data_IF_024888815020
#
_entry.id   IF_024888815020
#
_cell.length_a   1.000
_cell.length_b   1.000
_cell.length_c   1.000
_cell.angle_alpha   90.00
_cell.angle_beta   90.00
_cell.angle_gamma   90.00
#
_symmetry.space_group_name_H-M   'P 1'
#
loop_
_entity.id
_entity.type
_entity.pdbx_description
1 polymer ?
#
# COMPACT_ATOMS: atom_id res chain seq x y z
N UNK A 1 13.96 17.02 -10.99
CA UNK A 1 12.54 16.94 -11.27
C UNK A 1 12.00 16.98 -9.63
N UNK A 2 10.72 17.97 -9.41
CA UNK A 2 10.30 17.80 -8.61
C UNK A 2 9.55 16.84 -7.68
N UNK A 3 9.28 15.15 -8.42
CA UNK A 3 9.16 14.01 -7.81
C UNK A 3 10.21 13.92 -7.21
N UNK A 4 11.30 13.89 -7.88
CA UNK A 4 12.57 13.19 -7.36
C UNK A 4 13.18 14.19 -5.84
N UNK A 5 12.64 14.74 -5.90
CA UNK A 5 13.00 16.47 -4.67
C UNK A 5 12.02 15.90 -4.02
N UNK A 6 10.68 15.65 -4.22
CA UNK A 6 9.38 15.08 -2.93
C UNK A 6 10.13 14.20 -2.19
N UNK A 7 10.16 13.33 -2.89
CA UNK A 7 10.76 11.64 -2.52
C UNK A 7 11.62 12.16 -1.53
N UNK A 8 12.75 12.56 -2.13
CA UNK A 8 14.25 12.76 -1.27
C UNK A 8 13.68 13.88 -0.15
N UNK A 9 12.77 14.66 0.33
CA UNK A 9 12.22 15.16 1.27
C UNK A 9 11.57 14.55 2.26
N UNK A 10 10.88 13.27 1.56
CA UNK A 10 9.76 12.64 2.65
C UNK A 10 10.89 11.83 3.80
N UNK A 11 11.88 11.21 2.79
CA UNK A 11 12.44 10.20 2.91
C UNK A 11 13.61 10.97 4.13
N UNK A 12 14.22 12.05 3.90
CA UNK A 12 14.73 12.88 4.62
C UNK A 12 14.11 13.73 6.44
N UNK A 13 13.03 13.44 6.39
CA UNK A 13 11.66 13.44 6.84
C UNK A 13 12.01 12.59 7.99
N UNK A 14 11.97 11.32 7.49
CA UNK A 14 11.38 10.00 7.98
C UNK A 14 13.07 9.60 8.69
N UNK A 15 13.97 10.04 8.57
CA UNK A 15 15.50 9.90 8.67
C UNK A 15 15.70 10.53 9.94
N UNK A 16 15.68 11.64 9.58
CA UNK A 16 15.99 12.90 10.80
C UNK A 16 14.80 12.86 11.96
N UNK A 17 13.43 11.96 11.87
CA UNK A 17 12.75 12.04 13.21
C UNK A 17 13.78 10.85 13.79
N UNK A 18 13.76 9.53 13.04
CA UNK A 18 14.77 8.30 13.33
C UNK A 18 15.79 8.58 14.50
N UNK A 19 16.87 9.69 13.78
CA UNK A 19 17.96 10.46 14.46
C UNK A 19 17.79 10.78 15.87
N UNK A 20 16.65 11.88 15.70
CA UNK A 20 16.18 12.58 16.66
C UNK A 20 15.59 11.35 17.79
N UNK A 21 15.33 10.15 18.00
CA UNK A 21 15.09 8.94 18.58
C UNK A 21 13.56 9.34 18.69
N UNK A 22 12.86 9.68 17.74
CA UNK A 22 11.59 9.75 17.83
C UNK A 22 11.17 9.30 16.40
N UNK A 23 10.91 7.94 16.14
CA UNK A 23 11.00 7.16 14.64
C UNK A 23 9.13 7.40 14.45
N UNK A 24 8.81 8.33 13.32
CA UNK A 24 7.62 8.38 12.53
C UNK A 24 7.38 7.61 11.63
N UNK A 25 6.04 6.60 12.49
CA UNK A 25 5.64 5.77 11.15
C UNK A 25 5.25 6.03 9.81
N UNK A 26 4.33 7.51 10.22
CA UNK A 26 3.41 8.25 8.92
C UNK A 26 5.04 8.64 7.86
N UNK A 27 5.75 9.01 8.61
CA UNK A 27 7.14 9.59 7.62
C UNK A 27 7.75 8.33 6.60
N UNK A 28 7.54 7.53 7.63
CA UNK A 28 8.34 5.86 6.84
C UNK A 28 7.15 5.85 5.60
N UNK A 29 6.00 5.02 6.24
CA UNK A 29 4.98 5.13 5.62
C UNK A 29 4.63 6.06 4.16
N UNK A 30 4.83 7.35 4.27
CA UNK A 30 4.79 8.55 3.07
C UNK A 30 5.79 8.20 2.19
N UNK A 31 7.06 8.24 2.30
CA UNK A 31 7.58 8.00 1.87
C UNK A 31 7.80 6.60 0.71
N UNK A 32 7.80 5.49 1.48
CA UNK A 32 7.52 3.71 0.98
C UNK A 32 6.47 4.07 0.13
N UNK A 33 5.09 4.55 -0.05
CA UNK A 33 3.93 4.41 -0.34
C UNK A 33 3.80 5.14 -1.87
N UNK A 34 4.68 6.51 -1.32
CA UNK A 34 4.99 7.20 -2.81
C UNK A 34 5.99 6.68 -3.72
N UNK A 35 7.00 6.17 -3.28
CA UNK A 35 8.14 5.20 -3.98
C UNK A 35 7.29 4.18 -5.01
N UNK A 36 6.63 3.32 -4.27
CA UNK A 36 5.97 2.48 -4.93
C UNK A 36 4.88 2.79 -5.92
N UNK A 37 4.00 3.81 -5.13
CA UNK A 37 2.84 4.49 -6.58
C UNK A 37 3.77 4.99 -7.33
N UNK A 38 5.10 5.62 -7.36
CA UNK A 38 5.92 6.05 -8.68
C UNK A 38 5.84 4.72 -9.72
N UNK A 39 6.50 3.82 -9.05
CA UNK A 39 7.11 2.30 -9.89
C UNK A 39 5.72 1.48 -10.51
N UNK A 40 4.46 1.56 -9.56
CA UNK A 40 3.26 1.34 -9.98
C UNK A 40 2.80 1.86 -11.31
N UNK A 41 3.13 3.25 -11.65
CA UNK A 41 2.61 4.15 -12.39
C UNK A 41 3.52 4.14 -13.32
N UNK A 42 4.85 4.05 -13.21
CA UNK A 42 5.76 4.20 -14.41
C UNK A 42 6.20 3.08 -14.86
N UNK A 43 6.04 2.09 -14.31
CA UNK A 43 6.17 0.63 -14.47
C UNK A 43 4.83 0.04 -15.07
N UNK A 44 4.31 0.46 -14.97
CA UNK A 44 2.57 -0.15 -15.91
C UNK A 44 2.83 0.78 -17.65
N UNK A 45 3.96 -0.16 -18.74
CA UNK A 45 3.72 0.04 -19.98
C UNK A 45 1.84 0.49 -20.15
N UNK A 46 1.51 1.72 -20.03
CA UNK A 46 0.37 2.06 -20.43
C UNK A 46 0.44 2.38 -21.66
N UNK A 47 -0.13 1.31 -22.73
CA UNK A 47 0.25 1.31 -24.27
C UNK A 47 -0.16 2.11 -24.81
N UNK A 48 -1.21 2.96 -24.53
CA UNK A 48 -2.30 4.14 -24.75
C UNK A 48 -1.94 5.22 -23.82
N UNK A 49 -1.02 5.68 -23.40
CA UNK A 49 -0.83 6.75 -22.47
C UNK A 49 0.86 7.56 -22.84
N UNK A 50 1.72 6.36 -23.63
CA UNK A 50 3.11 6.39 -23.57
C UNK A 50 3.35 6.60 -24.57
N UNK A 51 2.88 6.31 -26.13
CA UNK A 51 2.97 6.93 -27.66
C UNK A 51 3.45 8.38 -27.51
N UNK A 52 5.03 8.16 -27.67
CA UNK A 52 5.46 9.65 -27.97
C UNK A 52 5.78 10.26 -26.49
N UNK A 53 5.64 9.87 -25.10
CA UNK A 53 6.32 10.45 -24.14
C UNK A 53 7.43 9.76 -23.79
N UNK A 54 8.75 10.57 -23.98
CA UNK A 54 9.64 9.99 -23.28
C UNK A 54 9.61 9.89 -21.87
N UNK A 55 9.65 9.11 -21.48
CA UNK A 55 9.48 8.00 -19.93
C UNK A 55 10.47 8.55 -19.41
N UNK A 56 10.56 9.62 -18.35
CA UNK A 56 11.03 10.02 -17.76
C UNK A 56 11.93 8.99 -17.03
N UNK A 57 13.38 8.92 -16.16
CA UNK A 57 13.79 7.73 -15.13
C UNK A 57 12.57 7.73 -13.80
N UNK A 58 12.27 6.62 -14.04
CA UNK A 58 11.48 6.73 -12.45
C UNK A 58 12.00 7.07 -11.40
N UNK A 59 11.50 8.19 -11.10
CA UNK A 59 11.92 8.83 -9.47
C UNK A 59 12.05 7.73 -8.65
N UNK A 60 11.47 6.90 -8.33
CA UNK A 60 11.95 6.00 -6.69
C UNK A 60 13.06 4.77 -7.75
N UNK A 61 13.39 4.68 -8.77
CA UNK A 61 14.64 4.22 -9.11
C UNK A 61 15.84 3.43 -7.79
N UNK A 62 15.78 2.59 -7.29
CA UNK A 62 16.69 2.17 -6.26
C UNK A 62 15.88 2.54 -5.00
N UNK A 63 14.95 2.77 -4.83
CA UNK A 63 14.29 2.76 -3.32
C UNK A 63 13.77 1.79 -3.50
N UNK A 64 13.82 0.68 -2.08
CA UNK A 64 12.75 -0.36 -1.99
C UNK A 64 11.62 0.24 -1.25
N UNK A 65 10.36 0.47 -1.42
CA UNK A 65 9.46 1.53 -0.88
C UNK A 65 8.82 0.74 0.23
N UNK A 66 8.41 -1.22 -0.45
CA UNK A 66 8.22 -1.83 0.13
C UNK A 66 8.70 -2.11 1.68
N UNK A 67 10.24 -1.89 1.57
CA UNK A 67 10.24 -2.20 3.13
C UNK A 67 10.50 -0.96 3.56
N UNK A 68 10.26 0.04 3.42
CA UNK A 68 9.70 1.57 4.27
C UNK A 68 8.31 1.06 4.48
N UNK A 69 7.49 0.47 4.12
CA UNK A 69 6.18 0.50 4.20
C UNK A 69 5.96 -0.57 5.59
N UNK A 70 6.80 -1.70 5.68
CA UNK A 70 7.03 -2.77 6.33
C UNK A 70 7.60 -1.85 7.70
N UNK A 71 8.30 -1.71 7.65
CA UNK A 71 8.97 -0.52 8.49
C UNK A 71 8.00 0.06 9.48
N UNK A 72 6.72 1.47 8.47
CA UNK A 72 6.03 2.21 8.92
C UNK A 72 5.04 1.13 10.09
N UNK A 73 4.67 0.04 9.24
CA UNK A 73 3.77 -0.86 9.89
C UNK A 73 3.87 -1.54 11.31
N UNK A 74 5.82 -1.25 11.32
CA UNK A 74 5.75 -2.13 12.64
C UNK A 74 6.49 -1.18 13.64
N UNK A 75 6.65 -0.11 13.58
CA UNK A 75 6.14 0.78 14.63
C UNK A 75 5.43 1.20 14.40
N UNK A 76 3.88 1.08 13.89
CA UNK A 76 2.39 1.53 14.24
C UNK A 76 1.16 1.08 15.08
N UNK A 77 2.71 -0.65 14.99
CA UNK A 77 1.93 -1.70 15.98
C UNK A 77 0.69 -2.16 14.77
N UNK A 78 1.23 -2.84 13.65
CA UNK A 78 -0.04 -3.39 12.83
C UNK A 78 -1.42 -2.73 12.24
N UNK A 79 -1.17 -1.83 12.09
CA UNK A 79 -2.07 -0.65 11.64
C UNK A 79 -2.84 -1.26 10.51
N UNK A 80 -4.35 -1.50 10.29
CA UNK A 80 -5.18 -1.91 9.54
C UNK A 80 -5.06 -1.36 8.27
N UNK A 81 -4.82 -0.10 8.28
CA UNK A 81 -5.02 1.16 7.12
C UNK A 81 -3.34 0.59 5.98
N UNK A 82 -3.00 0.67 6.85
CA UNK A 82 -1.32 0.31 6.21
C UNK A 82 -0.65 -0.92 5.74
N UNK A 83 -1.36 -1.42 6.44
CA UNK A 83 -1.46 -3.05 5.57
C UNK A 83 -2.26 -3.55 4.65
N UNK A 84 -3.35 -2.35 4.35
CA UNK A 84 -4.18 -2.25 3.17
C UNK A 84 -3.21 -1.96 2.05
N UNK A 85 -2.81 -0.49 2.59
CA UNK A 85 -1.57 0.09 1.53
C UNK A 85 -0.44 -0.99 1.02
N UNK A 86 -0.20 -2.16 2.07
CA UNK A 86 1.01 -2.88 1.50
C UNK A 86 0.54 -4.07 0.73
N UNK A 87 -1.19 -4.80 0.47
CA UNK A 87 -1.11 -5.63 -0.07
C UNK A 87 -1.82 -4.82 -1.41
N UNK A 88 -2.13 -3.45 -1.28
CA UNK A 88 -1.70 -3.01 -3.05
C UNK A 88 -0.72 -2.78 -3.50
N UNK A 89 0.27 -2.52 -2.48
CA UNK A 89 2.18 -2.29 -3.38
C UNK A 89 1.85 -3.75 -3.83
N UNK A 90 2.00 -4.89 -3.03
CA UNK A 90 2.48 -6.43 -4.13
C UNK A 90 1.42 -7.10 -4.26
N UNK A 91 0.21 -6.12 -4.84
CA UNK A 91 -0.74 -7.08 -5.96
C UNK A 91 -0.53 -7.63 -7.04
N UNK A 92 0.92 -7.68 -7.62
CA UNK A 92 1.45 -8.01 -8.86
C UNK A 92 3.01 -8.90 -8.38
N UNK A 93 2.96 -8.57 -7.09
CA UNK A 93 4.21 -9.36 -6.24
C UNK A 93 3.85 -10.79 -5.82
N UNK A 94 5.15 -11.13 -4.81
CA UNK A 94 4.84 -12.68 -4.11
C UNK A 94 3.30 -12.66 -3.74
N UNK A 95 2.53 -13.80 -4.27
CA UNK A 95 0.76 -13.96 -3.67
C UNK A 95 0.77 -14.26 -2.21
N UNK A 96 2.04 -14.38 -1.31
CA UNK A 96 1.72 -14.72 -0.06
C UNK A 96 2.08 -13.37 0.58
N UNK A 97 2.80 -12.31 0.46
CA UNK A 97 3.16 -11.71 1.06
C UNK A 97 1.82 -10.56 1.11
N UNK A 98 1.13 -10.36 -0.34
CA UNK A 98 -0.06 -9.72 -0.23
C UNK A 98 -1.20 -10.48 0.00
N UNK A 99 -1.42 -11.71 0.38
CA UNK A 99 -2.34 -12.46 0.77
C UNK A 99 -2.20 -12.23 2.44
N UNK A 100 -1.20 -12.36 2.66
CA UNK A 100 -0.71 -11.48 4.41
C UNK A 100 -1.55 -10.64 4.80
N UNK A 101 -0.75 -9.20 3.95
CA UNK A 101 -1.17 -7.98 4.29
C UNK A 101 -2.58 -8.15 4.18
N UNK A 102 -3.28 -8.35 3.16
CA UNK A 102 -4.77 -8.35 2.80
C UNK A 102 -5.76 -8.82 3.79
N UNK A 103 -4.91 -9.58 4.45
CA UNK A 103 -5.98 -10.74 5.67
C UNK A 103 -5.80 -9.78 6.81
N UNK A 104 -4.58 -9.14 6.84
CA UNK A 104 -4.75 -8.10 8.72
C UNK A 104 -5.70 -6.55 8.31
N UNK A 105 -5.47 -6.19 6.98
CA UNK A 105 -6.85 -5.34 6.64
C UNK A 105 -8.06 -5.86 6.71
N UNK A 106 -8.15 -6.82 6.14
CA UNK A 106 -9.88 -7.42 6.26
C UNK A 106 -10.12 -7.38 7.98
N UNK A 107 -9.23 -7.56 8.91
CA UNK A 107 -9.37 -7.95 10.44
C UNK A 107 -9.60 -7.06 11.08
N UNK A 108 -9.28 -5.90 10.69
CA UNK A 108 -9.42 -4.53 11.12
C UNK A 108 -10.52 -3.94 10.36
N UNK A 109 -10.77 -4.12 9.62
CA UNK A 109 -12.30 -3.32 8.12
C UNK A 109 -13.61 -3.67 9.85
N UNK A 110 -13.37 -4.27 10.23
CA UNK A 110 -14.73 -4.91 11.05
C UNK A 110 -15.09 -3.88 12.32
N UNK A 111 -14.34 -2.89 12.42
CA UNK A 111 -14.49 -1.92 13.09
C UNK A 111 -14.15 -0.05 12.42
N UNK A 112 -13.92 -0.22 11.19
CA UNK A 112 -13.57 0.43 10.06
C UNK A 112 -14.18 0.09 8.89
N UNK A 113 -15.38 1.21 8.84
CA UNK A 113 -15.98 1.57 7.98
C UNK A 113 -15.75 1.88 6.51
N UNK A 114 -14.52 3.04 6.77
CA UNK A 114 -14.10 3.21 5.46
C UNK A 114 -12.73 2.14 4.61
N UNK A 115 -12.41 1.93 6.02
CA UNK A 115 -11.37 0.57 5.00
C UNK A 115 -12.23 -0.39 4.54
N UNK A 116 -13.33 -1.12 4.85
CA UNK A 116 -14.53 -2.45 4.96
C UNK A 116 -14.60 -1.59 3.49
N UNK A 117 -14.70 -0.53 2.99
CA UNK A 117 -15.49 -0.15 1.48
C UNK A 117 -14.49 0.11 0.72
N UNK A 118 -13.53 0.42 0.88
CA UNK A 118 -12.05 0.26 0.21
C UNK A 118 -11.71 -1.03 -0.08
N UNK A 119 -11.57 -2.06 0.95
CA UNK A 119 -11.05 -3.55 0.91
C UNK A 119 -12.35 -3.94 -0.35
N UNK A 120 -13.75 -3.92 -0.21
CA UNK A 120 -14.87 -4.70 -0.64
C UNK A 120 -14.30 -3.84 -2.43
N UNK A 121 -14.36 -2.42 -2.89
CA UNK A 121 -14.27 -1.97 -4.01
C UNK A 121 -12.81 -2.78 -4.49
N UNK A 122 -11.59 -3.12 -3.93
CA UNK A 122 -10.16 -3.74 -4.31
C UNK A 122 -9.82 -4.93 -4.56
N UNK A 123 -10.73 -5.84 -3.60
CA UNK A 123 -10.13 -7.05 -3.39
C UNK A 123 -11.69 -7.96 -3.57
N UNK A 124 -12.92 -7.36 -3.62
CA UNK A 124 -14.29 -8.08 -3.62
C UNK A 124 -15.16 -7.64 -4.58
N UNK A 125 -14.47 -7.36 -6.01
CA UNK A 125 -15.23 -6.73 -7.22
C UNK A 125 -16.12 -8.70 -7.65
N UNK A 126 -16.23 -8.90 -8.90
CA UNK A 126 -17.08 -9.87 -8.98
C UNK A 126 -16.84 -11.14 -9.55
N UNK A 127 -15.59 -11.87 -9.16
CA UNK A 127 -14.98 -13.08 -8.98
C UNK A 127 -15.09 -13.48 -7.75
N UNK A 128 -15.61 -12.70 -6.80
CA UNK A 128 -15.49 -13.35 -5.54
C UNK A 128 -16.83 -12.63 -4.84
N UNK A 129 -17.11 -14.32 -4.01
CA UNK A 129 -18.59 -13.90 -3.52
C UNK A 129 -18.50 -12.57 -2.61
N UNK A 130 -19.83 -12.12 -2.80
CA UNK A 130 -20.40 -10.69 -1.89
C UNK A 130 -20.00 -10.92 -0.19
N UNK A 131 -19.13 -9.68 0.64
CA UNK A 131 -19.41 -9.56 1.64
C UNK A 131 -20.64 -10.30 2.58
N UNK A 132 -22.22 -10.10 1.50
CA UNK A 132 -23.06 -10.03 2.09
C UNK A 132 -23.32 -11.52 2.59
N UNK A 133 -22.57 -12.20 1.02
CA UNK A 133 -23.21 -13.84 0.75
C UNK A 133 -22.17 -14.83 1.76
N UNK A 134 -20.91 -13.90 2.43
CA UNK A 134 -19.91 -14.57 3.68
C UNK A 134 -20.95 -14.20 4.91
N UNK A 135 -21.21 -13.41 4.95
CA UNK A 135 -22.60 -12.99 6.60
C UNK A 135 -23.74 -14.04 6.43
N UNK A 136 -24.49 -14.08 5.44
CA UNK A 136 -25.04 -15.15 5.32
C UNK A 136 -24.89 -16.41 5.38
N UNK A 137 -23.82 -16.46 5.42
CA UNK A 137 -23.07 -18.60 5.30
C UNK A 137 -23.05 -18.33 6.88
N UNK A 138 -22.23 -17.27 7.54
CA UNK A 138 -22.16 -17.41 8.86
C UNK A 138 -23.37 -17.54 9.94
N UNK A 139 -24.39 -16.92 9.25
CA UNK A 139 -25.85 -16.83 9.94
C UNK A 139 -26.98 -17.90 10.02
N UNK A 140 -26.43 -19.26 9.07
CA UNK A 140 -26.89 -20.14 8.59
C UNK A 140 -26.49 -21.37 9.50
N UNK A 141 -25.22 -21.04 9.95
CA UNK A 141 -24.62 -22.53 10.56
C UNK A 141 -24.52 -22.48 12.14
N UNK A 142 -25.70 -22.14 12.38
CA UNK A 142 -26.36 -22.42 14.11
C UNK A 142 -28.25 -23.41 13.82
#
# INVERSE_FOLDING_TARGET
MAAKELLARLHARATSAESASKPDALAWFDAGYLAETYKQWIGQNLPHMTDGMRMDANPASGVDGYALVKKAIALRGNDPQMEFAAALITLSGPQEAHRQHAQKAIAGAKTDAALAQNLAARFIGPQSETMSELLAKNSTAN
#
